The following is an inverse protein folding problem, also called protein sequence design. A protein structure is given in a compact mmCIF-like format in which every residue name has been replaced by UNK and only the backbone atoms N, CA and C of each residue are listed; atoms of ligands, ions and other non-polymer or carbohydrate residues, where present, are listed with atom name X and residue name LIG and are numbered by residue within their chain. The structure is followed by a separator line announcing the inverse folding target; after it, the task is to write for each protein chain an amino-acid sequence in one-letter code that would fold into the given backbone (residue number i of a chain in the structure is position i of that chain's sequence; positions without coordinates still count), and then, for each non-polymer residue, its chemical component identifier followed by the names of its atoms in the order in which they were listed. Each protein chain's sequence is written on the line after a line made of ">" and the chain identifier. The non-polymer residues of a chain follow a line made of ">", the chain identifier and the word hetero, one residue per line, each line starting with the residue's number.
data_IF_315297557717
#
_entry.id   IF_315297557717
#
_cell.length_a   1.000
_cell.length_b   1.000
_cell.length_c   1.000
_cell.angle_alpha   90.00
_cell.angle_beta   90.00
_cell.angle_gamma   90.00
#
_symmetry.space_group_name_H-M   'P 1'
#
loop_
_entity.id
_entity.type
_entity.pdbx_description
1 polymer ?
#
# COMPACT_ATOMS: atom_id res chain seq x y z
N UNK A 1 14.31 7.20 31.81
CA UNK A 1 15.13 6.96 30.36
C UNK A 1 16.62 6.81 30.48
N UNK A 2 17.19 5.65 30.08
CA UNK A 2 18.55 5.28 29.88
C UNK A 2 18.88 6.07 28.59
N UNK A 3 20.05 6.59 28.47
CA UNK A 3 20.59 7.05 26.88
C UNK A 3 20.47 5.98 26.34
N UNK A 4 19.94 5.67 25.20
CA UNK A 4 20.56 4.85 24.14
C UNK A 4 21.60 5.15 23.86
N UNK A 5 23.41 4.47 23.93
CA UNK A 5 24.52 4.33 23.41
C UNK A 5 24.16 4.50 21.96
N UNK A 6 23.89 5.84 21.60
CA UNK A 6 24.04 6.18 20.38
C UNK A 6 25.49 6.20 19.45
N UNK A 7 25.95 5.60 19.19
CA UNK A 7 27.55 5.78 18.18
C UNK A 7 27.54 6.78 17.75
N UNK A 8 26.77 7.77 16.96
CA UNK A 8 27.10 9.28 16.58
C UNK A 8 27.62 9.92 18.21
N UNK A 9 27.57 9.89 19.17
CA UNK A 9 27.87 10.70 20.58
C UNK A 9 29.45 10.32 20.51
N UNK A 10 30.32 9.51 19.86
CA UNK A 10 31.66 9.24 20.21
C UNK A 10 32.47 10.14 19.02
N UNK A 11 31.55 10.72 18.31
CA UNK A 11 32.80 11.48 17.10
C UNK A 11 33.22 12.57 17.61
N UNK A 12 34.19 13.61 17.13
CA UNK A 12 34.43 14.95 17.27
C UNK A 12 33.06 16.26 17.55
N UNK A 13 32.90 17.20 18.28
CA UNK A 13 31.41 17.70 18.14
C UNK A 13 31.00 18.20 16.99
N UNK A 14 31.54 18.74 15.46
CA UNK A 14 31.49 19.27 14.32
C UNK A 14 31.30 18.43 13.31
N UNK A 15 31.84 17.15 13.85
CA UNK A 15 31.34 15.59 12.98
C UNK A 15 30.25 15.17 13.58
N UNK A 16 29.60 14.72 14.61
CA UNK A 16 28.57 14.51 15.28
C UNK A 16 27.06 15.23 14.31
N UNK A 17 27.77 16.25 14.73
CA UNK A 17 26.25 17.69 14.08
C UNK A 17 26.08 17.31 12.38
N UNK A 18 27.17 17.20 11.62
CA UNK A 18 27.48 16.88 10.50
C UNK A 18 26.86 15.63 9.75
N UNK A 19 26.96 14.66 10.72
CA UNK A 19 26.69 12.94 10.42
C UNK A 19 25.12 13.12 10.89
N UNK A 20 24.29 13.73 12.13
CA UNK A 20 23.24 13.68 12.39
C UNK A 20 22.61 14.65 11.20
N UNK A 21 22.79 16.14 10.93
CA UNK A 21 22.07 16.58 9.45
C UNK A 21 22.01 15.82 8.29
N UNK A 22 23.03 14.79 8.18
CA UNK A 22 23.20 13.73 6.85
C UNK A 22 22.01 13.01 7.11
N UNK A 23 22.08 12.49 8.35
CA UNK A 23 21.00 11.31 8.81
C UNK A 23 19.56 11.76 8.20
N UNK A 24 19.05 13.02 9.12
CA UNK A 24 18.01 13.49 9.29
C UNK A 24 17.32 13.90 7.87
N UNK A 25 18.41 14.24 6.77
CA UNK A 25 18.28 15.11 5.49
C UNK A 25 17.74 13.34 4.48
N UNK A 26 18.33 12.57 4.53
CA UNK A 26 18.84 11.61 3.63
C UNK A 26 17.84 10.47 4.24
N UNK A 27 17.74 10.00 5.50
CA UNK A 27 17.47 8.83 6.12
C UNK A 27 16.00 9.29 6.88
N UNK A 28 15.93 9.98 7.86
CA UNK A 28 14.79 10.18 8.86
C UNK A 28 13.84 10.30 7.98
N UNK A 29 13.81 11.98 7.19
CA UNK A 29 12.73 12.45 6.81
C UNK A 29 12.32 11.84 5.67
N UNK A 30 13.16 11.20 4.83
CA UNK A 30 12.47 10.23 3.61
C UNK A 30 11.51 8.89 4.23
N UNK A 31 12.34 8.45 5.70
CA UNK A 31 11.24 7.12 6.30
C UNK A 31 10.50 7.84 6.72
N UNK A 32 10.04 8.72 7.30
CA UNK A 32 8.91 9.64 8.25
C UNK A 32 7.99 9.90 7.16
N UNK A 33 8.43 10.67 6.05
CA UNK A 33 7.17 10.87 4.88
C UNK A 33 6.53 9.68 4.17
N UNK A 34 7.57 8.52 3.72
CA UNK A 34 7.69 7.53 3.15
C UNK A 34 6.32 6.51 4.10
N UNK A 35 6.38 6.28 5.53
CA UNK A 35 5.68 5.79 6.70
C UNK A 35 3.79 6.36 6.30
N UNK A 36 4.35 8.06 6.69
CA UNK A 36 2.72 8.59 6.53
C UNK A 36 2.16 8.30 5.56
N UNK A 37 2.73 8.46 4.55
CA UNK A 37 1.93 8.05 2.93
C UNK A 37 1.45 6.55 3.26
N UNK A 38 2.25 5.10 3.78
CA UNK A 38 1.96 4.12 3.86
C UNK A 38 0.41 4.03 4.87
N UNK A 39 0.81 4.61 6.15
CA UNK A 39 -0.23 5.15 6.75
C UNK A 39 -1.75 5.74 6.46
N UNK A 40 -1.26 6.75 6.06
CA UNK A 40 -2.41 7.09 5.00
C UNK A 40 -3.43 6.08 3.83
N UNK A 41 -2.76 6.07 3.72
CA UNK A 41 -3.06 4.17 2.49
C UNK A 41 -3.89 3.46 3.22
N UNK A 42 -3.41 3.01 4.39
CA UNK A 42 -4.10 2.10 5.18
C UNK A 42 -5.45 1.96 5.88
N UNK A 43 -5.23 3.78 6.67
CA UNK A 43 -6.25 3.86 7.07
C UNK A 43 -7.65 4.65 6.09
N UNK A 44 -7.41 4.07 4.20
CA UNK A 44 -8.12 4.44 3.96
C UNK A 44 -8.73 3.31 3.11
N UNK A 45 -8.29 1.74 3.80
CA UNK A 45 -8.08 0.63 3.13
C UNK A 45 -7.91 0.58 1.66
N UNK A 46 -6.66 1.31 0.85
CA UNK A 46 -6.49 1.37 -0.45
C UNK A 46 -4.94 0.87 -0.30
N UNK A 47 -4.96 -0.35 -0.70
CA UNK A 47 -3.31 -1.19 -0.46
C UNK A 47 -2.87 -1.06 -1.67
N UNK A 48 -3.02 -0.40 -2.65
CA UNK A 48 -2.29 -0.06 -4.11
C UNK A 48 -2.26 -1.37 -4.48
N UNK A 49 -3.02 -2.40 -4.73
CA UNK A 49 -2.76 -3.70 -5.43
C UNK A 49 -2.81 -3.61 -6.70
N UNK A 50 -1.79 -3.98 -7.32
CA UNK A 50 -2.26 -4.55 -9.00
C UNK A 50 -2.16 -5.60 -9.38
N UNK A 51 -3.01 -6.10 -10.07
CA UNK A 51 -3.74 -6.88 -10.49
C UNK A 51 -2.76 -7.43 -11.87
N UNK A 52 -2.05 -6.94 -12.38
CA UNK A 52 -1.57 -6.83 -13.55
C UNK A 52 0.06 -7.59 -12.98
N UNK A 53 0.47 -7.61 -11.99
CA UNK A 53 1.76 -7.92 -11.63
C UNK A 53 2.07 -8.16 -10.21
N UNK A 54 1.02 -8.50 -9.64
CA UNK A 54 0.61 -9.28 -8.10
C UNK A 54 1.72 -8.06 -7.38
N UNK A 55 1.95 -6.78 -7.22
CA UNK A 55 2.44 -5.73 -6.46
C UNK A 55 1.73 -4.80 -5.75
N UNK A 56 1.94 -4.54 -4.61
CA UNK A 56 1.54 -3.45 -3.74
C UNK A 56 2.54 -1.88 -4.22
N UNK A 57 1.98 -1.28 -4.96
CA UNK A 57 2.56 -0.27 -5.54
C UNK A 57 3.56 0.89 -4.80
N UNK A 58 2.82 1.16 -3.60
CA UNK A 58 3.18 2.10 -2.58
C UNK A 58 3.51 1.37 -1.39
N UNK A 59 3.02 0.10 -1.01
CA UNK A 59 3.60 -0.33 0.26
C UNK A 59 3.94 -1.56 -0.27
N UNK A 60 5.25 -1.36 0.41
CA UNK A 60 6.90 -2.11 0.34
C UNK A 60 8.18 -2.52 1.03
N UNK A 61 9.00 -2.64 0.92
CA UNK A 61 10.21 -2.49 2.13
C UNK A 61 10.01 -1.09 1.89
N UNK A 62 10.72 -0.86 3.21
CA UNK A 62 10.93 0.70 3.72
C UNK A 62 12.35 0.99 3.12
N UNK A 63 13.31 0.26 2.66
CA UNK A 63 14.34 1.07 2.02
C UNK A 63 13.90 2.11 0.73
N UNK A 64 12.89 1.60 0.29
CA UNK A 64 12.28 2.21 -1.56
C UNK A 64 12.17 3.66 -0.97
N UNK A 65 12.13 3.92 0.43
CA UNK A 65 11.73 5.75 0.37
C UNK A 65 12.85 6.13 0.64
N UNK A 66 14.05 5.95 0.30
CA UNK A 66 15.59 5.84 0.00
C UNK A 66 16.46 6.38 -1.31
N UNK A 67 16.41 7.44 -1.21
CA UNK A 67 17.28 7.97 -2.67
C UNK A 67 18.51 7.02 -3.11
N UNK A 68 18.94 6.34 -3.84
CA UNK A 68 20.25 5.46 -4.16
C UNK A 68 21.18 5.96 -3.57
N UNK A 69 21.23 7.56 -3.90
CA UNK A 69 22.72 8.33 -3.58
C UNK A 69 22.80 8.09 -1.87
N UNK A 70 21.46 8.10 -0.89
CA UNK A 70 22.16 7.93 0.14
C UNK A 70 22.21 6.70 1.13
N UNK A 71 22.20 5.48 0.38
CA UNK A 71 22.49 4.00 0.60
C UNK A 71 23.39 4.16 1.74
N UNK A 72 25.06 4.81 1.62
CA UNK A 72 25.67 4.94 2.26
C UNK A 72 25.42 5.57 3.90
N UNK A 73 24.22 6.23 4.11
CA UNK A 73 23.95 6.86 4.87
C UNK A 73 22.94 6.02 5.71
N UNK A 74 21.94 5.64 4.93
CA UNK A 74 21.21 4.36 5.61
C UNK A 74 21.71 3.34 6.19
N UNK A 75 23.11 3.22 5.81
CA UNK A 75 23.59 1.84 6.22
C UNK A 75 24.69 2.30 7.46
N UNK A 76 25.03 3.59 7.53
CA UNK A 76 25.90 4.18 8.69
C UNK A 76 24.36 4.31 10.13
N UNK A 77 23.64 4.42 10.03
CA UNK A 77 21.93 4.75 10.67
C UNK A 77 22.06 2.84 11.28
N UNK A 78 21.76 2.20 10.50
CA UNK A 78 21.82 0.36 10.61
C UNK A 78 22.74 0.32 11.70
N UNK A 79 24.28 0.43 11.03
CA UNK A 79 25.31 0.17 12.41
C UNK A 79 25.33 0.96 13.62
N UNK A 80 24.74 2.55 13.66
CA UNK A 80 25.00 3.13 14.60
C UNK A 80 23.73 3.16 15.60
N UNK A 81 22.41 2.28 15.04
CA UNK A 81 21.06 2.23 15.72
C UNK A 81 20.79 0.92 16.07
N UNK A 82 20.92 -0.03 17.02
CA UNK A 82 20.98 -1.38 16.79
C UNK A 82 19.35 -1.73 16.67
N UNK A 83 18.80 -0.86 17.60
CA UNK A 83 17.02 -1.14 17.18
C UNK A 83 16.23 -0.95 15.55
N UNK A 84 17.04 0.24 14.74
CA UNK A 84 16.49 0.53 13.28
C UNK A 84 16.45 -0.52 12.78
N UNK A 85 17.44 -1.60 12.76
CA UNK A 85 17.30 -2.90 11.82
C UNK A 85 16.07 -3.75 12.44
N UNK A 86 16.02 -3.89 13.37
CA UNK A 86 14.96 -4.40 14.11
C UNK A 86 13.57 -4.16 13.64
N UNK A 87 13.14 -2.62 13.78
CA UNK A 87 11.95 -2.05 13.40
C UNK A 87 11.98 -2.24 11.83
N UNK A 88 13.00 -2.01 10.68
CA UNK A 88 12.89 -2.20 9.43
C UNK A 88 12.99 -3.50 9.10
N UNK A 89 13.53 -4.37 9.31
CA UNK A 89 13.05 -5.69 8.92
C UNK A 89 11.72 -6.10 9.88
N UNK A 90 11.03 -5.77 10.65
CA UNK A 90 9.89 -6.30 10.88
C UNK A 90 8.68 -5.68 9.82
N UNK A 91 9.14 -4.33 9.53
CA UNK A 91 8.00 -3.50 8.60
C UNK A 91 8.38 -4.61 7.35
N UNK A 92 9.61 -4.94 6.71
CA UNK A 92 9.90 -5.44 5.28
C UNK A 92 8.88 -6.68 5.27
N UNK A 93 8.99 -7.73 6.32
CA UNK A 93 8.04 -8.67 6.22
C UNK A 93 6.50 -8.86 5.93
N UNK A 94 5.95 -7.78 6.30
CA UNK A 94 4.89 -7.52 6.63
C UNK A 94 3.65 -6.89 5.09
N UNK A 95 4.17 -6.39 4.15
CA UNK A 95 3.56 -6.23 2.87
C UNK A 95 3.62 -7.15 2.23
N UNK A 96 4.65 -8.45 2.01
CA UNK A 96 4.67 -9.55 1.55
C UNK A 96 3.27 -10.31 1.96
N UNK A 97 2.99 -10.57 3.34
CA UNK A 97 1.99 -10.76 3.98
C UNK A 97 0.33 -10.54 3.24
N UNK A 98 0.06 -8.90 3.44
CA UNK A 98 -0.61 -8.10 2.86
C UNK A 98 -0.57 -8.53 1.44
N UNK A 99 0.26 -8.57 0.33
CA UNK A 99 0.34 -8.69 -0.93
C UNK A 99 -0.19 -10.47 -1.19
N UNK A 100 0.09 -11.16 -0.53
CA UNK A 100 -0.56 -12.35 -0.50
C UNK A 100 -1.78 -13.10 -0.30
N UNK A 101 -2.52 -12.13 0.91
CA UNK A 101 -4.14 -11.76 1.29
C UNK A 101 -4.92 -10.92 0.08
N UNK A 102 -3.86 -9.70 -0.60
CA UNK A 102 -4.58 -9.54 -1.74
C UNK A 102 -5.07 -10.29 -3.12
N UNK A 103 -3.27 -10.96 -3.31
CA UNK A 103 -3.51 -12.16 -4.41
C UNK A 103 -4.47 -13.21 -3.91
N UNK A 104 -4.92 -13.44 -2.97
CA UNK A 104 -5.91 -14.78 -3.11
C UNK A 104 -7.65 -13.84 -3.17
N UNK A 105 -7.41 -12.78 -2.52
CA UNK A 105 -9.00 -12.44 -3.09
C UNK A 105 -9.07 -11.93 -4.23
N UNK A 106 -8.27 -11.21 -4.76
CA UNK A 106 -8.77 -10.70 -5.97
C UNK A 106 -8.72 -12.36 -7.46
N UNK A 107 -7.60 -13.18 -6.91
CA UNK A 107 -8.01 -14.32 -7.47
C UNK A 107 -9.10 -15.67 -7.21
N UNK A 108 -9.92 -15.79 -6.07
CA UNK A 108 -11.33 -15.23 -5.39
C UNK A 108 -12.50 -14.98 -6.39
N UNK A 109 -12.04 -13.32 -6.42
CA UNK A 109 -12.95 -12.50 -7.26
C UNK A 109 -13.05 -13.04 -9.05
N UNK A 110 -12.10 -13.16 -8.91
CA UNK A 110 -11.93 -13.15 -10.77
C UNK A 110 -12.70 -14.85 -11.03
N UNK A 111 -12.41 -15.83 -10.42
CA UNK A 111 -12.67 -17.01 -10.64
C UNK A 111 -14.08 -17.30 -10.16
N UNK A 112 -14.39 -16.00 -9.26
CA UNK A 112 -16.41 -17.15 -8.81
C UNK A 112 -17.06 -16.76 -10.06
N UNK A 113 -18.18 -17.98 -9.74
CA UNK A 113 -18.99 -18.20 -11.01
C UNK A 113 -19.73 -16.97 -11.06
N UNK A 114 -20.74 -17.37 -9.88
CA UNK A 114 -21.56 -16.31 -9.63
C UNK A 114 -21.71 -14.83 -10.26
N UNK A 115 -20.32 -14.64 -9.38
CA UNK A 115 -20.04 -12.80 -9.78
C UNK A 115 -19.63 -12.62 -11.30
N UNK A 116 -19.43 -13.70 -12.16
CA UNK A 116 -18.64 -13.89 -13.62
C UNK A 116 -20.61 -13.79 -14.41
N UNK A 117 -21.34 -14.33 -13.62
CA UNK A 117 -22.66 -14.62 -14.64
C UNK A 117 -23.32 -13.28 -14.05
N UNK A 118 -23.22 -12.82 -12.95
CA UNK A 118 -23.84 -11.11 -12.59
C UNK A 118 -23.20 -10.53 -13.63
N UNK A 119 -22.02 -10.18 -13.72
CA UNK A 119 -21.28 -9.38 -14.32
C UNK A 119 -21.91 -9.53 -16.10
N UNK A 120 -21.71 -10.85 -16.64
CA UNK A 120 -22.26 -10.92 -17.90
C UNK A 120 -24.33 -10.21 -18.11
N UNK A 121 -24.63 -10.71 -17.00
CA UNK A 121 -25.93 -10.16 -17.12
C UNK A 121 -26.02 -8.50 -17.07
N UNK A 122 -25.36 -7.93 -16.21
CA UNK A 122 -25.16 -6.26 -16.43
C UNK A 122 -24.58 -6.14 -17.73
N UNK A 123 -23.91 -6.29 -18.01
CA UNK A 123 -23.36 -6.20 -19.56
C UNK A 123 -24.11 -5.87 -20.67
N UNK A 124 -24.92 -7.26 -20.38
CA UNK A 124 -25.79 -7.62 -21.31
C UNK A 124 -26.87 -6.59 -20.97
N UNK A 125 -27.64 -5.91 -20.05
CA UNK A 125 -28.50 -4.76 -19.91
C UNK A 125 -28.35 -3.91 -19.99
N UNK A 126 -26.73 -3.53 -19.96
CA UNK A 126 -26.18 -2.17 -20.32
C UNK A 126 -26.01 -1.66 -22.11
N UNK A 127 -25.82 -2.97 -22.82
CA UNK A 127 -25.77 -3.10 -24.47
C UNK A 127 -27.25 -3.19 -24.49
N UNK A 128 -28.18 -3.40 -24.39
CA UNK A 128 -30.02 -3.05 -24.68
C UNK A 128 -30.23 -1.99 -24.22
N UNK A 129 -29.93 -1.18 -22.77
CA UNK A 129 -30.06 0.22 -22.86
C UNK A 129 -29.27 1.26 -22.93
N UNK A 130 -27.63 1.30 -23.34
CA UNK A 130 -27.19 2.52 -23.23
C UNK A 130 -26.07 1.80 -24.52
N UNK A 131 -26.57 1.55 -25.96
CA UNK A 131 -25.56 0.85 -26.77
C UNK A 131 -24.47 1.83 -26.99
N UNK A 132 -23.94 3.21 -26.90
CA UNK A 132 -23.09 3.86 -27.19
C UNK A 132 -21.97 3.93 -25.93
N UNK A 133 -22.28 4.49 -24.67
CA UNK A 133 -21.87 3.80 -23.76
C UNK A 133 -21.05 2.36 -23.18
N UNK A 134 -22.07 1.74 -24.13
CA UNK A 134 -21.14 0.27 -24.21
C UNK A 134 -19.84 -0.17 -25.27
N UNK A 135 -20.08 0.39 -26.25
CA UNK A 135 -19.26 0.66 -27.23
C UNK A 135 -17.82 -0.02 -26.92
N UNK A 136 -17.40 0.82 -25.50
CA UNK A 136 -15.77 0.75 -25.77
C UNK A 136 -15.70 -0.80 -24.49
N UNK A 137 -16.70 -1.50 -23.85
CA UNK A 137 -16.58 -2.74 -23.36
C UNK A 137 -17.05 -3.93 -24.20
N UNK A 138 -16.77 -3.33 -25.74
CA UNK A 138 -16.70 -4.37 -26.96
C UNK A 138 -16.18 -4.48 -27.64
N UNK A 139 -15.13 -3.90 -27.48
CA UNK A 139 -13.10 -3.83 -28.44
C UNK A 139 -13.26 -5.41 -28.10
N UNK A 140 -13.47 -6.41 -29.43
CA UNK A 140 -13.08 -7.29 -30.34
C UNK A 140 -13.01 -8.67 -29.78
N UNK A 141 -13.52 -8.77 -28.24
CA UNK A 141 -12.98 -10.43 -28.11
C UNK A 141 -14.65 -11.14 -28.17
N UNK A 142 -14.66 -12.74 -28.05
CA UNK A 142 -15.77 -13.46 -27.12
C UNK A 142 -16.32 -12.78 -26.25
N UNK A 143 -17.34 -13.31 -25.91
CA UNK A 143 -18.51 -12.66 -24.45
C UNK A 143 -17.61 -13.15 -23.29
N UNK A 144 -16.79 -14.43 -23.42
CA UNK A 144 -16.48 -15.39 -22.13
C UNK A 144 -15.44 -15.08 -22.14
N UNK A 145 -14.29 -14.13 -22.96
CA UNK A 145 -13.09 -13.14 -22.81
C UNK A 145 -13.09 -12.13 -22.04
N UNK A 146 -14.44 -11.17 -22.57
CA UNK A 146 -14.95 -9.83 -22.36
C UNK A 146 -15.26 -9.89 -20.90
N UNK A 147 -15.83 -11.05 -20.38
CA UNK A 147 -16.24 -10.70 -19.06
C UNK A 147 -15.15 -10.96 -17.79
N UNK A 148 -14.47 -11.96 -18.09
CA UNK A 148 -12.75 -12.19 -17.25
C UNK A 148 -12.12 -10.84 -17.49
N UNK A 149 -11.77 -10.46 -18.48
CA UNK A 149 -11.07 -8.72 -18.56
C UNK A 149 -11.25 -8.06 -17.63
N UNK A 150 -13.02 -7.45 -18.00
CA UNK A 150 -13.69 -6.62 -16.95
C UNK A 150 -13.45 -7.42 -15.38
N UNK A 151 -13.94 -8.25 -15.54
CA UNK A 151 -13.65 -8.99 -13.70
C UNK A 151 -12.34 -8.82 -12.87
N UNK A 152 -11.39 -8.77 -14.01
CA UNK A 152 -9.83 -9.18 -13.57
C UNK A 152 -9.30 -7.37 -13.51
N UNK A 153 -9.98 -6.53 -14.50
CA UNK A 153 -10.29 -5.15 -14.32
C UNK A 153 -10.86 -4.29 -12.96
N UNK A 154 -11.65 -5.27 -12.52
CA UNK A 154 -12.71 -4.30 -11.43
C UNK A 154 -12.26 -5.17 -10.03
N UNK A 155 -12.04 -6.66 -10.10
CA UNK A 155 -11.14 -7.28 -9.16
C UNK A 155 -10.39 -5.81 -8.47
N UNK A 156 -9.41 -5.94 -9.14
CA UNK A 156 -8.28 -4.47 -8.34
C UNK A 156 -8.83 -3.78 -7.66
N UNK A 157 -10.35 -2.91 -8.26
CA UNK A 157 -11.06 -1.99 -7.44
C UNK A 157 -11.76 -2.50 -6.19
N UNK A 158 -11.95 -3.16 -6.49
CA UNK A 158 -12.49 -3.89 -5.06
C UNK A 158 -11.28 -4.39 -3.80
N UNK A 159 -10.10 -4.83 -4.34
CA UNK A 159 -9.32 -5.31 -3.35
C UNK A 159 -8.80 -3.82 -2.79
N UNK A 160 -8.62 -2.67 -3.95
CA UNK A 160 -8.63 -1.06 -3.48
C UNK A 160 -9.20 -1.27 -2.64
N UNK A 161 -10.52 -1.08 -2.11
CA UNK A 161 -11.78 0.07 -2.05
C UNK A 161 -11.83 1.24 -2.47
N UNK A 162 -11.97 0.67 -3.43
CA UNK A 162 -12.22 2.22 -4.43
C UNK A 162 -13.32 2.27 -5.29
N UNK A 163 -14.52 3.17 -4.54
CA UNK A 163 -15.87 3.31 -4.61
C UNK A 163 -16.02 4.01 -6.07
N UNK A 164 -15.09 4.40 -6.67
CA UNK A 164 -15.65 5.26 -8.40
C UNK A 164 -14.54 5.49 -8.86
N UNK A 165 -14.64 5.23 -10.53
CA UNK A 165 -13.39 5.57 -11.02
C UNK A 165 -13.49 6.91 -12.14
N UNK A 166 -12.17 7.89 -12.01
CA UNK A 166 -12.43 8.81 -12.93
C UNK A 166 -13.04 8.30 -14.61
N UNK A 167 -14.03 9.26 -14.81
CA UNK A 167 -14.39 9.27 -15.84
C UNK A 167 -13.67 8.92 -17.68
N UNK A 168 -12.57 9.04 -17.56
CA UNK A 168 -11.81 8.74 -18.28
C UNK A 168 -10.60 7.32 -18.66
N UNK A 169 -11.75 6.06 -17.61
CA UNK A 169 -11.05 4.84 -17.33
C UNK A 169 -11.83 4.42 -18.31
N UNK A 170 -11.88 3.48 -18.85
CA UNK A 170 -12.36 2.75 -19.88
C UNK A 170 -13.65 2.06 -19.35
N UNK A 171 -13.65 1.00 -18.13
CA UNK A 171 -14.63 1.00 -17.21
C UNK A 171 -15.40 1.91 -16.22
N UNK A 172 -15.26 3.00 -16.41
CA UNK A 172 -15.80 3.51 -15.06
C UNK A 172 -17.43 3.98 -15.30
N UNK A 173 -17.95 4.03 -16.45
CA UNK A 173 -19.32 4.17 -16.38
C UNK A 173 -20.00 2.65 -16.34
N UNK A 174 -19.42 1.11 -16.66
CA UNK A 174 -19.79 0.54 -16.15
C UNK A 174 -19.51 0.17 -14.46
N UNK A 175 -18.35 0.39 -13.86
CA UNK A 175 -18.13 0.52 -12.24
C UNK A 175 -19.29 1.39 -11.32
N UNK A 176 -18.83 2.65 -12.19
CA UNK A 176 -19.61 3.36 -11.49
C UNK A 176 -21.18 3.41 -10.81
N UNK A 177 -21.85 2.28 -11.96
CA UNK A 177 -23.35 2.46 -12.18
C UNK A 177 -23.78 1.29 -11.27
N UNK A 178 -22.79 0.29 -11.50
CA UNK A 178 -22.87 -1.39 -10.61
C UNK A 178 -22.24 -1.50 -9.56
N UNK A 179 -21.60 -0.59 -8.96
CA UNK A 179 -20.69 -0.89 -8.01
C UNK A 179 -20.98 -1.23 -6.99
N UNK A 180 -22.16 -0.59 -6.34
CA UNK A 180 -22.86 -0.83 -4.96
C UNK A 180 -23.60 -2.24 -5.22
N UNK A 181 -24.07 -2.53 -6.36
CA UNK A 181 -24.69 -4.06 -6.68
C UNK A 181 -23.40 -5.54 -6.47
N UNK A 182 -23.08 -4.96 -7.24
CA UNK A 182 -21.39 -5.31 -7.78
C UNK A 182 -20.72 -5.99 -5.98
N UNK A 183 -20.59 -5.00 -4.93
CA UNK A 183 -20.11 -5.12 -3.34
C UNK A 183 -21.34 -5.83 -3.28
N UNK A 184 -22.65 -6.22 -2.96
CA UNK A 184 -23.40 -6.70 -2.29
C UNK A 184 -23.30 -8.03 -2.85
N UNK A 185 -22.96 -8.29 -3.97
CA UNK A 185 -22.96 -9.34 -4.36
C UNK A 185 -21.66 -10.39 -3.83
N UNK A 186 -20.32 -9.49 -3.95
CA UNK A 186 -19.10 -10.17 -3.24
C UNK A 186 -20.05 -10.55 -1.98
N UNK A 187 -20.72 -9.39 -1.40
CA UNK A 187 -20.48 -9.60 0.14
C UNK A 187 -21.35 -10.54 0.62
N UNK A 188 -22.10 -11.54 -0.37
CA UNK A 188 -23.37 -12.74 -0.35
C UNK A 188 -22.10 -14.09 -0.37
N UNK A 189 -20.75 -14.21 -0.89
CA UNK A 189 -19.80 -15.03 -0.88
C UNK A 189 -19.18 -15.09 0.39
N UNK A 190 -19.33 -16.57 1.34
CA UNK A 190 -18.34 -16.69 2.30
C UNK A 190 -17.23 -16.60 2.18
N UNK A 191 -16.34 -17.03 1.27
CA UNK A 191 -15.04 -17.05 0.93
C UNK A 191 -14.65 -15.65 1.02
N UNK A 192 -15.02 -14.92 -0.28
CA UNK A 192 -14.98 -13.55 -0.58
C UNK A 192 -15.11 -12.69 1.24
N UNK A 193 -15.83 -13.38 1.64
CA UNK A 193 -15.90 -12.17 2.96
C UNK A 193 -14.40 -12.44 4.18
N UNK A 194 -14.17 -13.84 3.95
CA UNK A 194 -13.18 -14.46 5.02
C UNK A 194 -11.48 -13.70 4.64
N UNK A 195 -11.49 -13.52 3.27
CA UNK A 195 -10.68 -13.08 2.53
C UNK A 195 -10.28 -11.66 2.53
N UNK A 196 -11.40 -11.16 2.57
CA UNK A 196 -11.93 -9.83 3.01
C UNK A 196 -11.29 -9.09 4.36
N UNK A 197 -11.57 -10.37 5.23
CA UNK A 197 -10.90 -9.83 6.75
C UNK A 197 -9.84 -10.70 7.29
N UNK A 198 -9.19 -11.70 6.21
CA UNK A 198 -8.06 -11.83 5.90
C UNK A 198 -6.98 -10.64 5.34
N UNK A 199 -7.63 -9.86 4.75
CA UNK A 199 -6.61 -8.74 4.12
C UNK A 199 -6.17 -7.79 4.97
N UNK A 200 -7.55 -7.65 6.07
CA UNK A 200 -7.98 -6.32 7.11
C UNK A 200 -7.28 -6.48 8.22
N UNK A 201 -7.14 -7.69 8.94
CA UNK A 201 -5.76 -8.28 9.74
C UNK A 201 -4.77 -7.75 9.23
N UNK A 202 -3.94 -8.51 8.25
CA UNK A 202 -2.66 -8.18 7.48
C UNK A 202 -2.27 -6.63 7.74
N UNK A 203 -3.42 -6.06 7.34
CA UNK A 203 -3.52 -4.43 6.93
C UNK A 203 -3.52 -4.14 8.44
N UNK A 204 -3.92 -4.26 9.43
CA UNK A 204 -3.94 -3.84 10.81
C UNK A 204 -2.93 -3.96 11.04
N UNK A 205 -1.91 -5.36 11.24
CA UNK A 205 -0.88 -5.71 11.59
C UNK A 205 0.15 -5.10 10.73
N UNK A 206 0.28 -4.76 9.92
CA UNK A 206 1.45 -3.83 9.10
C UNK A 206 0.86 -2.28 9.43
N UNK A 207 -0.18 -2.18 9.51
CA UNK A 207 -0.17 -0.31 10.21
C UNK A 207 0.30 0.13 12.00
N UNK A 208 -0.03 -1.19 12.33
CA UNK A 208 0.39 -1.12 13.66
C UNK A 208 2.27 -1.17 13.84
N UNK A 209 2.75 -2.08 13.52
CA UNK A 209 4.24 -2.04 13.04
C UNK A 209 4.61 -0.90 12.04
N UNK A 210 4.21 0.04 11.22
CA UNK A 210 4.14 1.05 11.07
C UNK A 210 4.49 2.11 11.97
N UNK A 211 3.20 2.19 12.82
CA UNK A 211 3.40 3.32 13.68
C UNK A 211 3.92 2.71 15.00
N UNK A 212 4.61 2.07 15.07
CA UNK A 212 5.55 1.62 16.28
C UNK A 212 7.13 2.31 15.07
N UNK A 213 7.10 1.84 14.26
CA UNK A 213 8.62 2.12 13.52
C UNK A 213 8.65 3.49 13.13
N UNK A 214 7.53 4.10 13.25
CA UNK A 214 7.21 6.00 12.77
C UNK A 214 7.90 6.60 14.16
N UNK A 215 7.00 6.22 15.12
CA UNK A 215 6.81 6.15 16.12
C UNK A 215 8.73 6.52 17.16
N UNK A 216 9.42 5.39 16.46
CA UNK A 216 10.61 5.05 17.08
C UNK A 216 11.37 6.18 16.33
N UNK A 217 11.26 6.56 14.86
CA UNK A 217 12.27 7.24 13.99
C UNK A 217 11.73 8.96 14.55
N UNK A 218 10.84 8.95 15.09
CA UNK A 218 10.61 10.63 15.53
C UNK A 218 11.14 10.29 16.88
N UNK A 219 11.41 9.83 17.77
CA UNK A 219 11.64 9.63 19.07
C UNK A 219 13.31 9.63 18.88
N UNK A 220 14.07 8.89 17.85
CA UNK A 220 15.80 8.72 18.03
C UNK A 220 15.54 10.26 16.97
N UNK A 221 15.07 10.94 16.52
CA UNK A 221 15.17 12.15 15.51
C UNK A 221 15.01 13.11 16.83
N UNK A 222 14.51 13.13 17.78
CA UNK A 222 14.07 14.29 18.79
C UNK A 222 15.28 13.99 19.87
N UNK A 223 15.56 12.96 19.90
CA UNK A 223 16.88 12.61 20.99
C UNK A 223 18.07 13.12 20.78
N UNK A 224 18.58 12.94 19.27
CA UNK A 224 19.77 13.29 18.52
C UNK A 224 19.74 15.10 18.37
N UNK A 225 18.56 15.40 18.20
CA UNK A 225 18.03 16.78 17.49
C UNK A 225 18.46 17.53 19.25
N UNK A 226 17.95 16.72 20.70
CA UNK A 226 18.15 17.99 21.65
C UNK A 226 19.51 17.76 21.89
N UNK A 227 20.40 16.72 22.16
CA UNK A 227 21.52 16.51 22.19
C UNK A 227 22.72 17.11 21.59
N UNK A 228 22.13 17.22 20.52
CA UNK A 228 23.26 18.44 19.83
C UNK A 228 22.67 19.58 18.99
N UNK A 229 21.55 20.10 19.64
CA UNK A 229 21.29 21.42 19.49
C UNK A 229 20.82 21.77 18.08
N UNK A 230 20.50 20.89 17.22
CA UNK A 230 19.68 20.67 15.97
C UNK A 230 18.96 20.55 15.44
N UNK A 231 18.35 22.07 14.76
CA UNK A 231 17.00 22.32 14.67
C UNK A 231 16.15 21.43 14.31
N UNK A 232 15.03 21.32 14.58
CA UNK A 232 13.76 20.14 14.21
C UNK A 232 13.06 20.90 13.47
N UNK A 233 13.62 21.47 12.07
CA UNK A 233 13.19 21.72 10.93
C UNK A 233 12.98 20.58 10.01
N UNK A 234 11.63 20.54 9.76
CA UNK A 234 10.67 19.44 8.90
C UNK A 234 11.05 19.63 7.38
#
# INVERSE_FOLDING_TARGET
>A
MGTKDIAVFQLPPNLRERRARAWFDSVFNPYIRGLEQELYLLSIHNWTYRSNNNRLDRLGNAERWIDYLYIDNLTDVRQSLTDFKDYEDSHNKLPNILLEACIKLDDEIKNNKGFLEQIETYISALKESDPEETKHLSLSNPLYETRKIIAADISEYFVNNISSLPRNNTYSYFYNKYHDELETILNQYNNISKLRTEIEKSSEQLKNNITDFYNYILAIRREISIQLDLPFAA
#
